data_IF_754228369974
#
_entry.id   IF_754228369974
#
_cell.length_a   1.000
_cell.length_b   1.000
_cell.length_c   1.000
_cell.angle_alpha   90.00
_cell.angle_beta   90.00
_cell.angle_gamma   90.00
#
_symmetry.space_group_name_H-M   'P 1'
#
loop_
_entity.id
_entity.type
_entity.pdbx_description
1 polymer ?
#
# COMPACT_ATOMS: atom_id res chain seq x y z
N UNK A 1 -0.04 -7.63 -39.32
CA UNK A 1 -0.94 -7.34 -38.10
C UNK A 1 -1.34 -8.64 -37.75
N UNK A 2 -1.67 -8.67 -36.29
CA UNK A 2 -2.20 -9.66 -35.44
C UNK A 2 -3.97 -9.04 -35.35
N UNK A 3 -4.93 -9.98 -36.29
CA UNK A 3 -5.49 -10.08 -36.61
C UNK A 3 -6.64 -10.40 -34.96
N UNK A 4 -7.68 -9.66 -34.26
CA UNK A 4 -8.16 -10.11 -33.41
C UNK A 4 -9.00 -11.03 -33.02
N UNK A 5 -9.52 -12.26 -32.61
CA UNK A 5 -10.66 -12.71 -32.59
C UNK A 5 -11.74 -12.35 -32.35
N UNK A 6 -12.73 -12.61 -33.07
CA UNK A 6 -13.84 -11.84 -32.86
C UNK A 6 -15.26 -12.72 -32.67
N UNK A 7 -15.77 -12.42 -31.81
CA UNK A 7 -17.33 -13.03 -31.87
C UNK A 7 -18.74 -12.75 -32.48
N UNK A 8 -18.92 -13.77 -33.10
CA UNK A 8 -20.04 -14.11 -33.85
C UNK A 8 -21.88 -14.47 -33.12
N UNK A 9 -21.13 -14.72 -32.04
CA UNK A 9 -22.65 -15.54 -30.98
C UNK A 9 -23.48 -14.11 -31.08
N UNK A 10 -23.13 -12.78 -31.35
CA UNK A 10 -23.80 -11.37 -30.55
C UNK A 10 -24.47 -11.14 -32.16
N UNK A 11 -25.68 -10.39 -32.17
CA UNK A 11 -26.02 -10.26 -33.51
C UNK A 11 -25.21 -8.57 -34.08
N UNK A 12 -24.13 -7.92 -33.09
CA UNK A 12 -23.39 -7.62 -33.74
C UNK A 12 -21.96 -8.22 -33.53
N UNK A 13 -21.22 -8.82 -34.41
CA UNK A 13 -20.12 -8.78 -34.46
C UNK A 13 -18.48 -7.80 -33.66
N UNK A 14 -18.19 -8.26 -32.25
CA UNK A 14 -17.15 -7.83 -31.46
C UNK A 14 -16.04 -8.00 -31.07
N UNK A 15 -15.08 -7.57 -31.02
CA UNK A 15 -13.58 -8.09 -30.93
C UNK A 15 -13.75 -8.70 -29.16
N UNK A 16 -13.52 -10.36 -28.79
CA UNK A 16 -13.07 -10.95 -27.79
C UNK A 16 -12.01 -10.08 -26.83
N UNK A 17 -12.59 -10.12 -25.64
CA UNK A 17 -12.31 -9.36 -24.78
C UNK A 17 -10.60 -9.79 -24.34
N UNK A 18 -9.41 -9.17 -25.03
CA UNK A 18 -8.34 -9.66 -24.54
C UNK A 18 -7.63 -9.81 -22.85
N UNK A 19 -8.39 -9.18 -22.18
CA UNK A 19 -8.17 -9.20 -20.60
C UNK A 19 -8.96 -10.07 -20.03
N UNK A 20 -8.04 -10.71 -19.48
CA UNK A 20 -8.62 -11.50 -18.59
C UNK A 20 -9.57 -11.56 -17.03
N UNK A 21 -10.62 -11.94 -17.04
CA UNK A 21 -11.43 -11.88 -15.51
C UNK A 21 -10.84 -12.37 -14.71
N UNK A 22 -9.84 -11.66 -13.24
CA UNK A 22 -9.67 -12.07 -12.02
C UNK A 22 -10.11 -13.12 -11.88
N UNK A 23 -9.32 -14.29 -11.46
CA UNK A 23 -9.95 -14.97 -10.81
C UNK A 23 -10.19 -14.79 -8.92
N UNK A 24 -10.71 -15.99 -8.18
CA UNK A 24 -10.66 -16.07 -6.90
C UNK A 24 -9.46 -16.51 -5.95
N UNK A 25 -8.07 -17.40 -6.94
CA UNK A 25 -7.13 -17.32 -6.22
C UNK A 25 -5.99 -16.27 -7.10
N UNK A 26 -5.11 -15.18 -6.17
CA UNK A 26 -4.33 -14.30 -6.15
C UNK A 26 -3.50 -14.51 -5.52
N UNK A 27 -2.26 -14.54 -6.43
CA UNK A 27 -0.76 -14.73 -6.05
C UNK A 27 0.07 -13.28 -5.87
N UNK A 28 -0.20 -13.04 -4.06
CA UNK A 28 0.46 -11.52 -3.86
C UNK A 28 1.81 -11.61 -2.77
N UNK A 29 2.85 -11.01 -3.07
CA UNK A 29 3.75 -11.47 -1.88
C UNK A 29 3.36 -10.78 -0.49
N UNK A 30 3.59 -11.28 0.23
CA UNK A 30 3.49 -10.87 1.80
C UNK A 30 4.76 -9.75 2.06
N UNK A 31 4.09 -8.39 2.53
CA UNK A 31 5.14 -7.47 3.06
C UNK A 31 6.64 -8.09 3.52
N UNK A 32 7.93 -7.51 3.52
CA UNK A 32 9.32 -7.66 3.72
C UNK A 32 9.76 -7.07 4.44
N UNK A 33 10.69 -6.98 5.20
CA UNK A 33 11.10 -5.78 5.81
C UNK A 33 12.15 -4.75 4.67
N UNK A 34 12.55 -5.22 4.08
CA UNK A 34 13.37 -4.55 2.86
C UNK A 34 12.52 -3.38 1.81
N UNK A 35 11.47 -3.84 1.92
CA UNK A 35 10.41 -3.12 0.66
C UNK A 35 9.98 -1.71 1.37
N UNK A 36 9.81 -0.88 0.73
CA UNK A 36 9.20 0.81 0.98
C UNK A 36 8.38 0.74 1.54
N UNK A 37 7.27 -0.53 1.63
CA UNK A 37 5.59 -0.08 1.89
C UNK A 37 5.73 -0.63 3.48
N UNK A 38 6.95 -1.06 3.93
CA UNK A 38 6.90 -1.84 5.29
C UNK A 38 6.82 -0.96 6.46
N UNK A 39 6.29 -0.91 7.46
CA UNK A 39 5.59 0.01 8.34
C UNK A 39 6.04 -0.86 10.01
N UNK A 40 7.47 -1.74 10.01
CA UNK A 40 7.29 -1.85 11.67
C UNK A 40 6.19 -2.69 12.17
N UNK A 41 5.32 -3.55 11.51
CA UNK A 41 4.57 -3.92 12.07
C UNK A 41 4.40 -5.76 11.53
N UNK A 42 4.31 -6.76 12.29
CA UNK A 42 4.33 -8.26 11.94
C UNK A 42 3.38 -8.83 10.86
N UNK A 43 2.68 -8.20 10.75
CA UNK A 43 1.51 -8.55 10.09
C UNK A 43 0.56 -7.85 9.12
N UNK A 44 1.46 -6.59 8.89
CA UNK A 44 0.84 -5.86 7.51
C UNK A 44 0.75 -6.58 5.90
N UNK A 45 -0.66 -6.29 5.99
CA UNK A 45 -0.79 -6.34 4.41
C UNK A 45 -0.08 -5.61 3.70
N UNK A 46 -0.18 -6.21 2.33
CA UNK A 46 0.93 -5.67 0.99
C UNK A 46 -0.54 -4.49 0.67
N UNK A 47 0.03 -3.36 0.19
CA UNK A 47 -0.62 -2.33 -0.78
C UNK A 47 -1.58 -2.97 -1.32
N UNK A 48 -0.99 -3.67 -2.30
CA UNK A 48 -1.29 -3.98 -4.08
C UNK A 48 -2.72 -5.17 -3.46
N UNK A 49 -2.72 -5.49 -2.74
CA UNK A 49 -3.87 -6.58 -1.95
C UNK A 49 -5.29 -5.82 -1.70
N UNK A 50 -4.56 -4.27 -0.96
CA UNK A 50 -5.80 -3.73 -0.40
C UNK A 50 -6.37 -2.77 -1.87
N UNK A 51 -5.23 -2.61 -2.71
CA UNK A 51 -6.05 -1.74 -3.74
C UNK A 51 -6.81 -2.57 -4.57
N UNK A 52 -6.89 -3.78 -4.85
CA UNK A 52 -7.65 -4.57 -5.53
C UNK A 52 -8.91 -4.89 -4.97
N UNK A 53 -8.65 -5.33 -3.79
CA UNK A 53 -10.42 -5.39 -3.24
C UNK A 53 -10.97 -4.17 -2.80
N UNK A 54 -10.38 -2.95 -2.51
CA UNK A 54 -11.05 -1.40 -2.62
C UNK A 54 -11.39 -0.91 -4.09
N UNK A 55 -10.75 -1.45 -4.83
CA UNK A 55 -11.62 -1.26 -6.12
C UNK A 55 -12.40 -2.42 -6.67
N UNK A 56 -12.56 -3.09 -6.33
CA UNK A 56 -13.30 -3.93 -6.56
C UNK A 56 -14.65 -3.57 -6.05
N UNK A 57 -14.80 -3.29 -4.70
CA UNK A 57 -15.82 -2.87 -3.71
C UNK A 57 -16.31 -2.03 -2.99
N UNK A 58 -15.41 -0.79 -4.23
CA UNK A 58 -16.23 0.52 -3.80
C UNK A 58 -16.00 1.49 -4.92
N UNK A 59 -16.70 2.85 -4.88
CA UNK A 59 -16.72 3.84 -5.80
C UNK A 59 -15.65 4.80 -5.38
N UNK A 60 -15.51 5.58 -6.11
CA UNK A 60 -14.88 7.12 -5.70
C UNK A 60 -15.51 8.04 -4.45
N UNK A 61 -15.21 8.29 -3.41
CA UNK A 61 -16.13 9.16 -2.54
C UNK A 61 -16.88 8.15 -1.38
N UNK A 62 -16.85 6.77 -1.54
CA UNK A 62 -17.49 6.07 -0.90
C UNK A 62 -16.91 6.14 0.77
N UNK A 63 -17.13 5.53 1.33
CA UNK A 63 -16.78 5.14 2.81
C UNK A 63 -16.14 3.76 3.37
N UNK A 64 -14.37 3.23 3.44
CA UNK A 64 -14.37 1.92 4.03
C UNK A 64 -14.16 2.08 5.71
N UNK A 65 -14.59 1.45 5.84
CA UNK A 65 -14.15 0.48 7.55
C UNK A 65 -13.38 -0.51 7.59
N UNK A 66 -12.61 -0.05 8.33
CA UNK A 66 -11.44 -1.12 9.22
C UNK A 66 -11.20 -1.54 10.50
N UNK A 67 -11.93 -1.97 11.13
CA UNK A 67 -11.85 -2.35 12.69
C UNK A 67 -10.43 -2.63 13.23
N UNK A 68 -9.49 -3.47 12.63
CA UNK A 68 -8.42 -3.95 12.43
C UNK A 68 -7.44 -3.12 12.02
N UNK A 69 -7.04 -1.74 11.83
CA UNK A 69 -6.48 -1.13 11.23
C UNK A 69 -4.86 -1.30 11.11
N UNK A 70 -4.29 -1.97 11.98
CA UNK A 70 -2.91 -1.97 12.47
C UNK A 70 -1.97 -1.08 11.71
N UNK A 71 -1.10 -0.72 10.51
CA UNK A 71 -0.29 0.17 9.78
C UNK A 71 -1.04 0.93 9.07
N UNK A 72 -2.21 1.14 8.88
CA UNK A 72 -3.48 1.89 8.51
C UNK A 72 -3.10 1.54 6.47
N UNK A 73 -3.11 0.45 6.48
CA UNK A 73 -2.83 0.13 4.85
C UNK A 73 -4.59 0.20 4.41
N UNK A 74 -5.23 -0.05 4.80
CA UNK A 74 -6.72 -0.12 3.84
C UNK A 74 -6.89 1.51 4.25
N UNK A 75 -6.65 2.72 4.97
CA UNK A 75 -7.14 4.12 4.66
C UNK A 75 -5.65 4.60 3.74
N UNK A 76 -4.61 4.15 4.15
CA UNK A 76 -3.66 4.66 3.39
C UNK A 76 -4.38 4.55 1.25
N UNK A 77 -4.44 3.39 1.14
CA UNK A 77 -4.43 3.14 -0.04
C UNK A 77 -6.38 3.80 -0.34
N UNK A 78 -7.26 3.59 0.66
CA UNK A 78 -8.35 4.36 0.23
C UNK A 78 -8.11 5.92 -0.12
N UNK A 79 -7.16 6.62 0.79
CA UNK A 79 -6.75 8.37 0.36
C UNK A 79 -6.20 8.06 -1.27
N UNK A 80 -5.36 7.22 -1.67
CA UNK A 80 -5.14 7.37 -2.88
C UNK A 80 -6.05 7.12 -3.90
N UNK A 81 -7.16 6.36 -3.78
CA UNK A 81 -7.63 5.98 -4.69
C UNK A 81 -9.10 6.77 -4.72
N UNK A 82 -9.07 7.98 -3.63
CA UNK A 82 -9.91 8.69 -3.46
C UNK A 82 -11.13 8.29 -2.91
N UNK A 83 -10.97 7.48 -1.55
CA UNK A 83 -12.66 6.71 -0.81
C UNK A 83 -11.90 7.54 0.39
N UNK A 84 -12.90 7.71 1.00
CA UNK A 84 -13.11 8.11 2.39
C UNK A 84 -12.45 7.16 3.50
N UNK A 85 -12.26 6.63 4.66
CA UNK A 85 -11.60 5.81 5.39
C UNK A 85 -11.74 6.20 7.02
N UNK A 86 -12.54 5.15 7.60
CA UNK A 86 -12.61 5.35 9.09
C UNK A 86 -11.53 3.93 9.48
N UNK A 87 -10.72 4.23 10.23
CA UNK A 87 -9.66 2.94 10.80
C UNK A 87 -9.82 2.89 12.31
N UNK A 88 -9.53 1.98 12.96
CA UNK A 88 -9.73 1.76 14.18
C UNK A 88 -8.66 0.47 14.76
N UNK A 89 -7.63 1.25 15.90
CA UNK A 89 -6.74 0.52 16.29
C UNK A 89 -6.58 0.70 17.82
N UNK A 90 -6.23 -0.40 18.57
CA UNK A 90 -6.05 0.27 20.04
C UNK A 90 -4.99 -0.19 20.28
N UNK A 91 -3.34 -0.56 19.39
CA UNK A 91 -2.22 -0.29 19.99
C UNK A 91 -1.89 1.09 19.67
N UNK A 92 -1.88 2.34 20.26
CA UNK A 92 -1.13 3.70 20.17
C UNK A 92 0.22 3.85 18.89
N UNK A 93 1.19 2.55 19.54
CA UNK A 93 2.34 2.96 18.36
C UNK A 93 1.90 2.72 16.96
N UNK A 94 0.55 1.63 16.46
CA UNK A 94 0.20 1.86 15.10
C UNK A 94 -0.72 2.91 14.77
N UNK A 95 -1.22 3.37 16.01
CA UNK A 95 -1.90 4.77 16.03
C UNK A 95 -1.02 6.04 14.95
N UNK A 96 0.07 6.12 15.64
CA UNK A 96 1.22 6.62 15.44
C UNK A 96 1.58 6.68 14.14
N UNK A 97 1.74 5.02 13.54
CA UNK A 97 2.41 4.84 12.39
C UNK A 97 1.02 5.75 11.25
N UNK A 98 0.12 5.49 11.60
CA UNK A 98 -1.55 5.61 10.68
C UNK A 98 -1.43 7.24 10.70
N UNK A 99 -1.37 8.31 11.74
CA UNK A 99 -1.12 9.56 11.42
C UNK A 99 -0.19 10.20 10.79
N UNK A 100 1.04 9.76 10.41
CA UNK A 100 2.20 9.94 9.67
C UNK A 100 1.81 9.64 8.45
N UNK A 101 1.21 8.25 8.04
CA UNK A 101 1.25 7.65 6.69
C UNK A 101 -0.30 8.55 6.13
N UNK A 102 -0.86 8.66 6.52
CA UNK A 102 -2.44 9.53 6.08
C UNK A 102 -2.16 10.97 6.30
N UNK A 103 -1.11 11.65 6.71
CA UNK A 103 -0.43 13.16 6.48
C UNK A 103 -1.30 13.78 7.86
N UNK A 104 -2.16 13.03 8.48
CA UNK A 104 -2.90 13.74 9.60
C UNK A 104 -2.05 14.48 10.56
N UNK A 105 -1.37 13.90 10.98
CA UNK A 105 -0.43 14.87 11.88
C UNK A 105 1.01 14.63 11.70
N UNK A 106 1.60 15.44 12.19
CA UNK A 106 3.42 14.92 12.51
C UNK A 106 3.38 15.01 13.73
N UNK A 107 2.57 15.21 14.92
CA UNK A 107 3.19 15.22 16.10
C UNK A 107 1.90 14.54 16.84
N UNK A 108 2.22 13.52 17.72
CA UNK A 108 1.54 13.34 18.59
C UNK A 108 1.81 12.92 19.92
N UNK A 109 1.15 13.61 21.16
CA UNK A 109 1.67 13.98 22.40
C UNK A 109 3.09 14.41 22.64
N UNK A 110 3.25 15.31 22.16
CA UNK A 110 4.91 15.72 22.12
C UNK A 110 6.04 14.96 21.56
N UNK A 111 5.41 13.99 20.93
CA UNK A 111 6.29 13.00 19.99
C UNK A 111 6.39 13.44 18.15
N UNK A 112 7.45 13.90 17.84
CA UNK A 112 7.23 14.16 16.39
C UNK A 112 6.90 12.80 15.59
N UNK A 113 6.38 12.53 14.86
CA UNK A 113 6.21 11.33 14.28
C UNK A 113 7.51 11.15 12.58
N UNK A 114 8.15 10.21 13.04
CA UNK A 114 9.01 10.19 12.08
C UNK A 114 8.83 8.54 11.79
N UNK A 115 9.69 7.98 10.40
CA UNK A 115 9.12 6.85 10.19
C UNK A 115 10.76 6.02 10.71
N UNK A 116 10.92 4.87 11.47
CA UNK A 116 11.64 4.39 11.96
C UNK A 116 13.21 4.25 11.05
N UNK A 117 14.31 4.65 11.22
CA UNK A 117 15.81 4.20 9.87
C UNK A 117 15.34 2.58 10.18
N UNK A 118 15.84 1.59 8.93
CA UNK A 118 16.00 0.54 9.08
C UNK A 118 17.75 0.46 8.71
N UNK A 119 17.59 -1.14 9.50
CA UNK A 119 19.15 -1.18 9.81
C UNK A 119 20.11 -1.45 8.73
N UNK A 120 19.80 -1.95 7.14
CA UNK A 120 20.21 -1.71 6.44
C UNK A 120 20.30 -0.19 6.06
N UNK A 121 20.07 0.88 6.66
CA UNK A 121 19.87 2.24 5.46
C UNK A 121 21.22 2.73 6.79
N UNK A 122 21.32 2.07 7.74
CA UNK A 122 22.13 2.99 9.00
C UNK A 122 23.66 2.96 8.41
N UNK A 123 23.47 1.28 7.79
CA UNK A 123 25.07 1.13 7.64
C UNK A 123 25.67 1.36 6.17
N UNK A 124 24.43 2.25 5.45
CA UNK A 124 25.07 2.51 4.11
C UNK A 124 25.44 3.88 4.30
N UNK A 125 25.19 4.60 5.13
CA UNK A 125 25.30 6.35 5.53
C UNK A 125 27.11 5.89 6.32
N UNK A 126 27.04 4.85 7.27
CA UNK A 126 28.37 5.20 8.09
C UNK A 126 29.67 4.29 6.87
N UNK A 127 29.28 3.84 5.68
CA UNK A 127 30.08 3.41 4.24
C UNK A 127 29.92 4.59 3.75
N UNK A 128 29.31 5.96 3.65
CA UNK A 128 29.68 6.80 2.53
C UNK A 128 29.98 7.81 3.86
N UNK A 129 30.09 8.00 4.65
CA UNK A 129 30.97 8.89 5.81
C UNK A 129 32.38 8.52 5.89
N UNK A 130 32.86 6.93 5.48
CA UNK A 130 34.00 6.42 5.92
C UNK A 130 34.74 6.94 4.60
N UNK A 131 34.16 6.44 3.28
CA UNK A 131 35.11 6.63 2.29
C UNK A 131 35.26 7.84 2.05
N UNK A 132 34.35 9.40 2.52
CA UNK A 132 34.32 10.15 1.82
C UNK A 132 36.01 10.97 2.86
N UNK A 133 35.81 10.19 4.16
CA UNK A 133 36.89 10.23 4.88
C UNK A 133 38.69 9.75 3.97
N UNK A 134 38.91 8.95 3.45
CA UNK A 134 39.65 8.24 3.13
C UNK A 134 39.83 9.04 1.91
N UNK A 135 39.34 10.19 1.50
CA UNK A 135 39.97 10.78 -0.05
C UNK A 135 40.28 12.41 0.78
N UNK A 136 40.90 12.12 1.43
CA UNK A 136 41.37 13.77 2.04
C UNK A 136 42.61 13.73 2.40
#
# INVERSE_FOLDING_TARGET
>A
AKRKLIDYRKPVPTTYNSKKVPGNVWEIPRVRYRMDEYENHPTQKPVVLLERIIRASSNKGDVILDPFSGTFTTSYVAKQLRRKSIGVEIQEEYVKIGLRRLEIASEYKGQHLKKERRSFELRVDERQGMLSFSER
#
